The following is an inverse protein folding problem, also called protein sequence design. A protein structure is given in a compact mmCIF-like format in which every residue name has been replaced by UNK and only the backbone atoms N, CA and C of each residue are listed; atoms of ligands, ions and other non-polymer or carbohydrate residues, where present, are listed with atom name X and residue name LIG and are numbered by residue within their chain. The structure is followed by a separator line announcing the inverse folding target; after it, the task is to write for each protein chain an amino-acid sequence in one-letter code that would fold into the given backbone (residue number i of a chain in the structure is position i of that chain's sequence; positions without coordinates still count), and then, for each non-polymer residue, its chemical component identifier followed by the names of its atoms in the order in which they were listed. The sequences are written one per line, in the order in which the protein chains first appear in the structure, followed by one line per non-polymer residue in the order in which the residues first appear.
data_IF_538430879167
#
_entry.id   IF_538430879167
#
_cell.length_a   1.000
_cell.length_b   1.000
_cell.length_c   1.000
_cell.angle_alpha   90.00
_cell.angle_beta   90.00
_cell.angle_gamma   90.00
#
_symmetry.space_group_name_H-M   'P 1'
#
loop_
_entity.id
_entity.type
_entity.pdbx_description
1 polymer ?
#
# COMPACT_ATOMS: atom_id res chain seq x y z
N UNK A 1 -0.31 -13.71 4.18
CA UNK A 1 0.14 -13.56 5.55
C UNK A 1 -0.62 -14.47 6.87
N UNK A 2 0.40 -15.09 8.04
CA UNK A 2 -0.54 -15.64 9.00
C UNK A 2 0.12 -14.28 10.20
N UNK A 3 -1.27 -14.65 11.06
CA UNK A 3 -1.63 -13.34 12.00
C UNK A 3 -0.98 -14.06 13.31
N UNK A 4 -0.07 -13.30 14.27
CA UNK A 4 -0.10 -13.78 15.37
C UNK A 4 -0.61 -12.34 16.26
N UNK A 5 -1.46 -12.60 17.25
CA UNK A 5 -2.16 -11.86 18.23
C UNK A 5 -1.12 -11.98 19.70
N UNK A 6 -0.75 -10.66 20.09
CA UNK A 6 -0.61 -10.81 21.88
C UNK A 6 -1.63 -10.56 22.60
N UNK A 7 -1.95 -11.06 22.87
CA UNK A 7 -3.80 -10.96 23.99
C UNK A 7 -3.43 -11.03 25.44
N UNK A 8 -3.99 -9.53 25.75
CA UNK A 8 -3.60 -10.02 27.54
C UNK A 8 -4.77 -9.72 28.42
N UNK A 9 -5.20 -10.72 28.68
CA UNK A 9 -6.03 -10.95 29.75
C UNK A 9 -5.68 -9.23 31.34
N UNK A 10 -7.50 -9.22 31.38
CA UNK A 10 -7.04 -8.00 32.01
C UNK A 10 -7.24 -8.45 33.28
N UNK A 11 -7.65 -9.31 33.95
CA UNK A 11 -7.91 -9.92 35.20
C UNK A 11 -6.20 -9.81 35.99
N UNK A 12 -5.33 -11.09 35.37
CA UNK A 12 -4.13 -11.42 35.72
C UNK A 12 -3.10 -10.65 35.19
N UNK A 13 -3.38 -9.85 34.44
CA UNK A 13 -2.41 -9.49 33.87
C UNK A 13 -1.30 -9.99 33.10
N UNK A 14 -1.29 -11.41 32.69
CA UNK A 14 -1.03 -12.36 31.63
C UNK A 14 -1.48 -12.12 30.72
N UNK A 15 0.16 -12.14 29.96
CA UNK A 15 -0.09 -11.74 28.12
C UNK A 15 0.49 -13.13 27.26
N UNK A 16 -0.49 -13.66 26.36
CA UNK A 16 -0.25 -15.15 25.71
C UNK A 16 0.01 -14.54 23.69
N UNK A 17 0.41 -15.40 23.28
CA UNK A 17 0.56 -15.50 21.78
C UNK A 17 -0.52 -16.31 21.21
N UNK A 18 -1.11 -15.95 20.12
CA UNK A 18 -2.15 -16.66 19.74
C UNK A 18 -2.25 -16.53 18.05
N UNK A 19 -1.80 -17.53 17.13
CA UNK A 19 -1.95 -17.73 15.94
C UNK A 19 -3.71 -17.52 15.95
N UNK A 20 -3.95 -16.61 14.66
CA UNK A 20 -5.14 -16.09 14.67
C UNK A 20 -5.50 -17.19 12.40
N UNK A 21 -6.58 -17.30 12.71
CA UNK A 21 -7.89 -17.16 13.11
C UNK A 21 -7.95 -17.90 14.73
N UNK A 22 -8.50 -17.31 15.83
CA UNK A 22 -8.61 -17.58 17.42
C UNK A 22 -9.90 -17.50 17.56
N UNK A 23 -10.48 -18.94 18.00
CA UNK A 23 -11.71 -19.15 18.79
C UNK A 23 -11.39 -18.63 20.22
N UNK A 24 -12.81 -17.87 20.88
CA UNK A 24 -12.96 -17.42 22.10
C UNK A 24 -12.36 -18.39 22.96
N UNK A 25 -13.17 -19.77 23.05
CA UNK A 25 -13.16 -20.93 23.62
C UNK A 25 -11.45 -21.29 23.90
N UNK A 26 -10.86 -21.55 22.93
CA UNK A 26 -9.45 -21.41 23.31
C UNK A 26 -8.60 -20.88 23.41
N UNK A 27 -8.84 -19.36 23.38
CA UNK A 27 -8.43 -18.13 24.11
C UNK A 27 -8.30 -17.81 25.70
N UNK A 28 -9.63 -18.33 26.07
CA UNK A 28 -10.60 -18.67 27.53
C UNK A 28 -9.56 -19.76 28.01
N UNK A 29 -9.61 -20.88 27.48
CA UNK A 29 -8.90 -21.80 28.02
C UNK A 29 -7.10 -22.03 28.24
N UNK A 30 -6.85 -21.14 27.62
CA UNK A 30 -5.47 -20.87 27.61
C UNK A 30 -4.94 -20.26 28.78
N UNK A 31 -5.89 -18.68 29.29
CA UNK A 31 -6.21 -18.45 30.68
C UNK A 31 -6.46 -18.75 31.92
N UNK A 32 -6.97 -19.96 31.76
CA UNK A 32 -7.48 -21.11 32.77
C UNK A 32 -8.94 -20.87 33.16
N UNK A 33 -10.12 -19.65 32.30
CA UNK A 33 -11.07 -19.49 32.26
C UNK A 33 -11.92 -20.41 31.21
N UNK A 34 -13.67 -20.20 31.57
CA UNK A 34 -14.47 -20.37 30.41
C UNK A 34 -14.93 -19.34 30.26
N UNK A 35 -15.57 -19.62 28.84
CA UNK A 35 -15.59 -18.67 27.72
C UNK A 35 -16.27 -16.91 28.55
N UNK A 36 -17.39 -17.71 29.41
CA UNK A 36 -18.33 -16.12 29.79
C UNK A 36 -16.91 -15.67 30.48
N UNK A 37 -16.09 -16.29 31.11
CA UNK A 37 -15.58 -15.62 32.44
C UNK A 37 -13.71 -14.77 31.92
N UNK A 38 -13.79 -15.24 30.63
CA UNK A 38 -12.57 -14.47 29.96
C UNK A 38 -12.73 -13.13 29.57
N UNK A 39 -12.07 -12.14 29.94
CA UNK A 39 -12.13 -10.83 29.98
C UNK A 39 -10.55 -10.21 29.01
N UNK A 40 -10.29 -10.00 27.78
CA UNK A 40 -9.27 -9.68 27.11
C UNK A 40 -9.30 -8.53 26.56
N UNK A 41 -7.88 -7.93 26.16
CA UNK A 41 -7.54 -6.80 25.30
C UNK A 41 -6.49 -7.86 24.03
N UNK A 42 -6.60 -7.27 23.00
CA UNK A 42 -5.90 -7.86 22.02
C UNK A 42 -5.07 -6.17 21.79
N UNK A 43 -3.18 -6.94 22.65
CA UNK A 43 -2.63 -5.64 22.58
C UNK A 43 -1.73 -5.20 20.81
N UNK A 44 -1.48 -5.97 20.61
CA UNK A 44 -0.92 -6.02 18.63
C UNK A 44 -1.03 -7.06 18.08
N UNK A 45 -1.11 -7.10 16.92
CA UNK A 45 -0.44 -7.83 15.93
C UNK A 45 0.93 -7.68 15.36
N UNK A 46 1.48 -9.26 15.25
CA UNK A 46 2.79 -9.02 15.51
C UNK A 46 3.69 -8.49 13.91
N UNK A 47 2.92 -8.88 13.30
CA UNK A 47 3.46 -8.62 11.81
C UNK A 47 2.81 -7.64 11.41
N UNK A 48 1.72 -7.05 11.91
CA UNK A 48 1.31 -5.95 11.78
C UNK A 48 1.73 -4.44 12.97
N UNK A 49 2.72 -4.42 13.14
CA UNK A 49 3.32 -3.58 13.95
C UNK A 49 2.87 -1.85 14.32
N UNK A 50 2.29 -1.16 12.69
CA UNK A 50 1.65 -0.19 12.62
C UNK A 50 0.11 -0.08 13.28
N UNK A 51 -0.68 -1.29 13.12
CA UNK A 51 -2.30 -1.24 13.34
C UNK A 51 -2.38 -0.92 14.53
N UNK A 52 -3.28 -0.21 14.85
CA UNK A 52 -4.13 0.27 15.97
C UNK A 52 -5.08 -0.76 16.18
N UNK A 53 -4.95 -1.56 17.87
CA UNK A 53 -5.01 -2.70 18.53
C UNK A 53 -6.12 -1.70 19.10
N UNK A 54 -6.40 -0.93 19.57
CA UNK A 54 -7.00 -0.40 20.74
C UNK A 54 -8.86 -0.65 20.74
N UNK A 55 -9.16 -1.40 21.49
CA UNK A 55 -10.47 -1.97 21.31
C UNK A 55 -10.79 -3.04 19.97
N UNK A 56 -9.60 -3.70 19.63
CA UNK A 56 -10.10 -4.47 18.83
C UNK A 56 -10.64 -5.74 19.35
N UNK A 57 -11.22 -5.85 18.56
CA UNK A 57 -11.93 -7.33 19.04
C UNK A 57 -11.42 -8.79 18.28
N UNK A 58 -11.94 -9.75 19.05
CA UNK A 58 -11.14 -11.30 18.36
C UNK A 58 -11.97 -11.05 16.95
N UNK A 59 -13.01 -10.38 16.83
CA UNK A 59 -13.80 -11.53 15.41
C UNK A 59 -13.49 -10.00 14.40
N UNK A 60 -13.38 -8.89 14.94
CA UNK A 60 -12.12 -8.51 13.70
C UNK A 60 -10.81 -8.52 13.65
N UNK A 61 -10.23 -8.90 14.56
CA UNK A 61 -8.89 -9.72 14.44
C UNK A 61 -8.66 -10.74 13.35
N UNK A 62 -9.74 -11.50 13.88
CA UNK A 62 -10.16 -13.18 12.70
C UNK A 62 -10.22 -12.49 11.52
N UNK A 63 -11.49 -11.60 11.15
CA UNK A 63 -11.42 -11.39 10.06
C UNK A 63 -10.60 -10.42 9.11
N UNK A 64 -9.14 -9.71 9.93
CA UNK A 64 -8.38 -8.70 9.21
C UNK A 64 -7.24 -10.53 9.05
N UNK A 65 -7.17 -11.52 9.65
CA UNK A 65 -6.23 -12.54 9.69
C UNK A 65 -6.58 -13.16 8.27
N UNK A 66 -8.35 -13.81 8.30
CA UNK A 66 -8.64 -14.21 6.99
C UNK A 66 -8.62 -13.20 5.53
N UNK A 67 -8.91 -12.21 5.50
CA UNK A 67 -8.48 -10.82 4.62
C UNK A 67 -7.34 -11.09 3.98
N UNK A 68 -6.31 -11.27 4.48
CA UNK A 68 -4.21 -10.94 4.19
C UNK A 68 -3.91 -12.62 4.32
N UNK A 69 -4.47 -13.70 4.54
CA UNK A 69 -4.13 -14.83 4.42
C UNK A 69 -3.23 -15.47 2.98
N UNK A 70 -3.74 -15.17 1.92
CA UNK A 70 -2.69 -15.01 0.62
C UNK A 70 -2.22 -13.97 0.13
N UNK A 71 -2.35 -12.99 0.68
CA UNK A 71 -1.72 -11.35 0.75
C UNK A 71 -0.07 -11.30 0.47
N UNK A 72 0.35 -10.60 -0.09
CA UNK A 72 1.94 -10.60 -0.13
C UNK A 72 1.76 -9.32 1.24
N UNK A 73 2.92 -10.05 2.42
CA UNK A 73 3.03 -8.89 3.39
C UNK A 73 3.49 -7.13 2.90
N UNK A 74 4.48 -7.22 1.91
CA UNK A 74 4.58 -5.54 1.33
C UNK A 74 3.63 -5.10 1.07
N UNK A 75 2.20 -5.96 0.42
CA UNK A 75 1.41 -5.17 0.27
C UNK A 75 0.66 -4.45 1.00
N UNK A 76 0.00 -5.44 2.32
CA UNK A 76 -0.62 -5.19 3.85
C UNK A 76 0.59 -3.97 4.16
N UNK A 77 1.35 -4.05 4.28
CA UNK A 77 2.58 -2.92 5.06
C UNK A 77 2.13 -1.62 4.22
N UNK A 78 2.16 -1.28 3.00
CA UNK A 78 2.35 -0.56 2.01
C UNK A 78 1.01 0.21 2.41
N UNK A 79 -0.30 -0.49 2.40
CA UNK A 79 -1.35 -0.14 2.62
C UNK A 79 -1.77 0.64 4.02
N UNK A 80 -1.04 -0.03 5.13
CA UNK A 80 -1.13 0.26 6.60
C UNK A 80 -0.56 2.04 6.64
N UNK A 81 0.79 1.93 5.71
CA UNK A 81 1.50 3.06 5.71
C UNK A 81 1.03 4.34 4.69
N UNK A 82 -0.03 3.87 4.04
CA UNK A 82 -0.54 5.00 3.18
C UNK A 82 -1.82 5.28 3.31
N UNK A 83 -2.80 4.02 3.99
CA UNK A 83 -4.02 4.38 4.29
C UNK A 83 -4.59 4.45 5.47
N UNK A 84 -3.62 4.63 6.37
CA UNK A 84 -3.90 4.31 8.01
C UNK A 84 -3.65 2.97 8.65
N UNK A 85 -4.04 3.79 9.81
CA UNK A 85 -3.51 2.17 11.02
C UNK A 85 -5.17 1.55 11.76
N UNK A 86 -6.58 1.69 10.84
CA UNK A 86 -7.38 1.47 11.26
C UNK A 86 -7.58 0.40 10.53
N UNK A 87 -8.20 -0.57 11.44
CA UNK A 87 -8.21 -2.10 11.53
C UNK A 87 -9.65 -2.27 10.41
N UNK A 88 -10.57 -1.36 10.56
CA UNK A 88 -11.45 -1.49 9.69
C UNK A 88 -11.36 -1.54 8.32
N UNK A 89 -10.62 -0.75 7.60
CA UNK A 89 -10.28 -0.95 6.33
C UNK A 89 -9.51 -1.90 5.83
N UNK A 90 -8.64 -2.51 6.62
CA UNK A 90 -7.42 -3.84 6.48
C UNK A 90 -8.66 -4.83 6.26
N UNK A 91 -9.68 -4.92 7.36
CA UNK A 91 -10.51 -5.80 6.95
C UNK A 91 -11.69 -6.05 5.81
N UNK A 92 -11.72 -5.04 5.05
CA UNK A 92 -12.59 -4.50 4.20
C UNK A 92 -11.86 -4.36 2.80
N UNK A 93 -11.02 -3.77 2.83
CA UNK A 93 -9.87 -3.71 1.32
C UNK A 93 -9.63 -5.42 0.13
N UNK A 94 -9.98 -5.02 -0.79
CA UNK A 94 -9.68 -5.46 -1.89
C UNK A 94 -7.83 -5.76 -2.44
N UNK A 95 -7.29 -6.53 -1.42
CA UNK A 95 -5.96 -6.26 -1.46
C UNK A 95 -5.45 -6.96 -3.23
N UNK A 96 -6.08 -7.69 -3.64
CA UNK A 96 -5.96 -8.08 -5.03
C UNK A 96 -5.81 -6.78 -6.48
N UNK A 97 -6.98 -5.82 -5.66
CA UNK A 97 -6.22 -4.93 -6.77
C UNK A 97 -5.72 -3.57 -6.25
N UNK A 98 -4.45 -4.22 -5.18
CA UNK A 98 -3.34 -3.52 -4.60
C UNK A 98 -2.49 -3.79 -5.44
N UNK A 99 -1.70 -2.72 -5.89
CA UNK A 99 -0.42 -2.95 -6.76
C UNK A 99 0.97 -2.18 -5.84
N UNK A 100 1.77 -2.74 -5.88
CA UNK A 100 3.17 -2.29 -4.93
C UNK A 100 4.15 -2.36 -6.16
N UNK A 101 4.59 -1.19 -6.72
CA UNK A 101 5.91 -1.01 -7.29
C UNK A 101 7.14 -0.85 -6.63
N UNK A 102 7.96 -2.01 -6.31
CA UNK A 102 9.12 -2.33 -6.05
C UNK A 102 9.93 -1.44 -6.49
N UNK A 103 10.94 -1.14 -5.22
CA UNK A 103 11.93 0.14 -6.23
C UNK A 103 11.98 1.71 -6.71
N UNK A 104 10.29 1.77 -6.77
CA UNK A 104 10.21 2.78 -7.50
C UNK A 104 9.76 4.10 -6.24
N UNK A 105 10.84 4.68 -5.74
CA UNK A 105 10.99 5.84 -4.53
C UNK A 105 10.98 7.05 -5.58
N UNK A 106 10.62 7.44 -6.22
CA UNK A 106 10.63 8.76 -6.85
C UNK A 106 9.43 8.82 -8.47
N UNK A 107 8.79 10.22 -8.48
CA UNK A 107 7.77 10.48 -9.49
C UNK A 107 8.40 10.43 -11.09
N UNK A 108 10.14 10.28 -11.11
CA UNK A 108 10.73 10.04 -12.13
C UNK A 108 11.13 8.77 -12.38
N UNK A 109 11.12 7.77 -11.57
CA UNK A 109 11.47 6.10 -11.39
C UNK A 109 9.80 6.00 -11.91
N UNK A 110 8.48 6.44 -11.56
CA UNK A 110 7.27 6.25 -11.59
C UNK A 110 7.10 6.09 -13.16
N UNK A 111 7.81 7.67 -13.59
CA UNK A 111 7.34 7.69 -15.13
C UNK A 111 7.94 6.49 -15.78
N UNK A 112 9.18 6.41 -15.49
CA UNK A 112 10.36 5.82 -16.12
C UNK A 112 9.59 4.20 -16.42
N UNK A 113 9.41 3.75 -15.14
CA UNK A 113 8.40 1.99 -15.19
C UNK A 113 7.49 2.28 -15.93
N UNK A 114 6.33 2.75 -15.91
CA UNK A 114 5.35 3.09 -16.44
C UNK A 114 5.52 2.74 -18.11
N UNK A 115 6.53 3.75 -18.30
CA UNK A 115 6.66 3.58 -20.10
C UNK A 115 8.07 2.77 -20.51
N UNK A 116 8.34 2.18 -19.78
CA UNK A 116 9.44 1.57 -20.10
C UNK A 116 8.71 -0.37 -20.06
N UNK A 117 8.74 -0.26 -18.39
CA UNK A 117 8.19 -1.85 -18.15
C UNK A 117 6.50 -2.12 -18.25
N UNK A 118 5.28 -1.11 -18.08
CA UNK A 118 4.61 -1.78 -18.58
C UNK A 118 3.90 -1.13 -19.62
N UNK A 119 4.48 -0.22 -20.97
CA UNK A 119 4.69 -0.57 -22.04
C UNK A 119 3.63 0.39 -22.66
N UNK A 120 3.23 1.44 -21.47
CA UNK A 120 2.09 2.23 -21.59
C UNK A 120 2.30 3.41 -22.78
N UNK A 121 1.37 3.02 -23.76
CA UNK A 121 1.02 4.02 -24.73
C UNK A 121 0.58 5.15 -24.78
N UNK A 122 1.27 6.34 -24.00
CA UNK A 122 0.80 7.56 -23.92
C UNK A 122 0.53 8.10 -25.22
N UNK A 123 -0.91 8.33 -25.03
CA UNK A 123 -1.86 9.06 -26.16
C UNK A 123 -1.14 10.47 -26.60
N UNK A 124 -1.06 10.49 -27.96
CA UNK A 124 -0.69 12.09 -28.49
C UNK A 124 -0.82 13.20 -27.67
N UNK A 125 -2.15 13.45 -27.40
CA UNK A 125 -2.86 14.10 -26.46
C UNK A 125 -1.67 14.86 -25.00
N UNK A 126 -1.50 13.25 -24.25
CA UNK A 126 -1.06 13.42 -23.05
C UNK A 126 0.64 13.60 -23.31
N UNK A 127 1.21 13.31 -24.27
CA UNK A 127 2.59 13.15 -24.67
C UNK A 127 2.83 15.11 -25.11
N UNK A 128 2.59 15.60 -25.78
CA UNK A 128 1.93 17.15 -25.83
C UNK A 128 1.79 17.70 -24.54
N UNK A 129 0.80 17.53 -23.47
CA UNK A 129 1.42 18.05 -22.11
C UNK A 129 2.56 18.16 -21.57
N UNK A 130 3.59 17.30 -21.34
CA UNK A 130 4.95 17.28 -21.11
C UNK A 130 5.57 17.67 -22.29
N UNK A 131 5.81 18.03 -23.64
CA UNK A 131 6.37 18.45 -24.64
C UNK A 131 6.70 20.03 -24.34
N UNK A 132 8.15 20.26 -24.21
CA UNK A 132 8.67 21.20 -24.13
C UNK A 132 8.77 21.97 -25.72
N UNK A 133 8.15 23.01 -26.31
CA UNK A 133 8.21 23.01 -27.23
C UNK A 133 8.75 24.33 -28.10
N UNK A 134 9.21 24.97 -27.11
CA UNK A 134 10.30 25.95 -27.26
C UNK A 134 11.70 25.12 -27.52
N UNK A 135 11.78 24.46 -26.53
CA UNK A 135 13.09 23.37 -27.01
C UNK A 135 13.18 22.44 -28.23
N UNK A 136 11.89 22.17 -28.84
CA UNK A 136 11.65 21.25 -29.37
C UNK A 136 12.31 22.47 -30.97
N UNK A 137 11.71 23.54 -31.16
CA UNK A 137 11.55 24.14 -32.00
C UNK A 137 12.82 24.88 -31.85
N UNK A 138 13.40 25.67 -31.19
CA UNK A 138 15.28 25.59 -30.87
C UNK A 138 16.13 24.09 -31.79
N UNK A 139 15.84 23.38 -31.42
CA UNK A 139 16.61 22.50 -31.79
C UNK A 139 16.51 22.33 -33.44
N UNK A 140 15.41 21.76 -33.75
CA UNK A 140 15.37 22.05 -35.11
C UNK A 140 15.72 22.93 -36.06
N UNK A 141 15.39 24.74 -35.34
CA UNK A 141 15.91 25.63 -35.65
C UNK A 141 17.72 25.46 -36.34
N UNK A 142 18.27 25.33 -35.05
CA UNK A 142 19.72 24.99 -35.03
C UNK A 142 20.60 23.98 -36.15
N UNK A 143 19.63 22.72 -35.99
CA UNK A 143 19.95 21.63 -36.94
C UNK A 143 19.64 21.83 -38.50
N UNK A 144 18.51 22.93 -38.65
CA UNK A 144 18.48 23.62 -40.21
C UNK A 144 19.35 24.47 -40.63
N UNK A 145 19.55 25.44 -39.50
CA UNK A 145 20.65 26.19 -39.78
C UNK A 145 19.72 27.57 -40.46
N UNK A 146 18.23 27.56 -39.69
CA UNK A 146 17.27 28.33 -39.92
C UNK A 146 17.78 29.46 -38.95
N UNK A 147 16.38 30.63 -39.35
CA UNK A 147 16.63 32.00 -38.65
C UNK A 147 14.86 32.41 -38.69
N UNK A 148 14.81 33.45 -37.69
CA UNK A 148 13.29 33.80 -37.55
C UNK A 148 13.46 35.34 -38.32
N UNK A 149 13.14 35.65 -39.22
CA UNK A 149 12.90 36.69 -39.75
C UNK A 149 11.41 37.55 -39.96
N UNK A 150 10.80 38.80 -40.23
CA UNK A 150 9.55 39.50 -40.08
C UNK A 150 8.75 38.45 -41.11
N UNK A 151 8.75 37.90 -41.85
CA UNK A 151 7.74 37.24 -42.58
C UNK A 151 7.51 35.45 -41.70
N UNK A 152 8.19 35.04 -40.55
CA UNK A 152 8.46 33.32 -40.10
C UNK A 152 9.93 32.72 -39.90
N UNK A 153 9.69 31.52 -39.86
CA UNK A 153 10.49 31.28 -40.02
C UNK A 153 11.53 30.36 -41.24
N UNK A 154 12.59 31.12 -41.46
CA UNK A 154 13.33 31.08 -42.91
C UNK A 154 14.21 29.61 -42.95
N UNK A 155 14.56 28.45 -43.75
CA UNK A 155 15.63 27.90 -43.60
C UNK A 155 16.06 27.92 -45.54
N UNK A 156 17.48 27.77 -45.87
CA UNK A 156 17.49 27.47 -46.76
C UNK A 156 18.69 26.35 -46.89
N UNK A 157 18.21 25.58 -47.90
CA UNK A 157 18.53 23.87 -47.90
C UNK A 157 19.34 24.30 -49.30
#
# INVERSE_FOLDING_TARGET
MELTALIMDTRSKKVKQFSLPADVEYVASEFGYDREDVVFTIQSIEELPALNCEGLTLDSANSIAENVEDVDEDIVLSFIESAGSDPSYLASVAFDDCILYREVDTDRELGEYLVEELGVELSKEKLLQYLDHEKLGRDVRLEEGGSFVDKGYFVSR
#
